data_IF_856711643560
#
_entry.id   IF_856711643560
#
_cell.length_a   1.000
_cell.length_b   1.000
_cell.length_c   1.000
_cell.angle_alpha   90.00
_cell.angle_beta   90.00
_cell.angle_gamma   90.00
#
_symmetry.space_group_name_H-M   'P 1'
#
loop_
_entity.id
_entity.type
_entity.pdbx_description
1 polymer ?
#
# COMPACT_ATOMS: atom_id res chain seq x y z
N UNK A 1 9.58 5.24 0.72
CA UNK A 1 8.98 5.78 -0.92
C UNK A 1 8.70 4.76 -1.71
N UNK A 2 9.56 3.84 -1.72
CA UNK A 2 9.50 2.06 -2.59
C UNK A 2 7.98 1.91 -2.07
N UNK A 3 6.68 2.11 -2.87
CA UNK A 3 5.59 1.71 -2.29
C UNK A 3 4.38 2.34 -1.44
N UNK A 4 5.01 4.04 -1.00
CA UNK A 4 3.91 5.01 -0.40
C UNK A 4 3.22 5.42 -1.62
N UNK A 5 3.57 5.58 -2.69
CA UNK A 5 2.88 6.19 -3.72
C UNK A 5 1.52 5.75 -3.90
N UNK A 6 1.20 4.28 -3.48
CA UNK A 6 0.17 3.88 -3.80
C UNK A 6 -1.07 4.30 -2.84
N UNK A 7 -0.59 4.92 -1.87
CA UNK A 7 -1.70 5.21 -0.85
C UNK A 7 -1.93 6.74 -1.52
N UNK A 8 -1.41 6.88 -1.65
CA UNK A 8 -1.74 8.69 -2.95
C UNK A 8 -2.74 8.16 -3.52
N UNK A 9 -2.66 7.26 -4.71
CA UNK A 9 -3.55 6.97 -5.91
C UNK A 9 -4.58 6.19 -5.20
N UNK A 10 -4.78 5.43 -3.60
CA UNK A 10 -6.24 5.14 -3.33
C UNK A 10 -6.54 6.38 -2.89
N UNK A 11 -5.97 6.78 -2.52
CA UNK A 11 -6.98 8.15 -1.83
C UNK A 11 -7.67 9.21 -2.93
N UNK A 12 -6.95 9.32 -4.02
CA UNK A 12 -7.66 10.20 -5.34
C UNK A 12 -8.93 9.26 -5.87
N UNK A 13 -8.39 7.79 -5.97
CA UNK A 13 -9.52 7.01 -6.45
C UNK A 13 -10.77 7.05 -5.64
N UNK A 14 -10.87 6.54 -4.24
CA UNK A 14 -11.48 7.33 -3.39
C UNK A 14 -12.33 8.85 -3.34
N UNK A 15 -10.90 9.69 -3.37
CA UNK A 15 -11.93 10.86 -3.87
C UNK A 15 -12.64 10.83 -5.37
N UNK A 16 -12.40 10.53 -6.21
CA UNK A 16 -13.18 10.45 -7.08
C UNK A 16 -14.73 9.50 -7.21
N UNK A 17 -14.92 8.26 -6.31
CA UNK A 17 -15.22 7.78 -6.12
C UNK A 17 -16.68 8.22 -5.53
N UNK A 18 -16.33 8.97 -4.22
CA UNK A 18 -17.01 10.20 -3.71
C UNK A 18 -17.76 11.20 -4.40
N UNK A 19 -16.72 12.09 -5.33
CA UNK A 19 -17.53 12.94 -6.13
C UNK A 19 -18.58 12.27 -7.38
N UNK A 20 -18.08 11.23 -7.21
CA UNK A 20 -19.38 10.47 -8.68
C UNK A 20 -20.59 9.79 -7.86
N UNK A 21 -20.58 9.65 -6.44
CA UNK A 21 -21.90 9.39 -5.68
C UNK A 21 -21.52 7.56 -5.84
N UNK A 22 -20.25 7.04 -6.04
CA UNK A 22 -20.05 5.62 -5.78
C UNK A 22 -19.53 5.12 -4.82
N UNK A 23 -20.16 5.23 -3.59
CA UNK A 23 -20.70 5.17 -2.28
C UNK A 23 -19.58 3.45 -2.12
N UNK A 24 -20.03 2.56 -2.82
CA UNK A 24 -19.53 0.97 -2.51
C UNK A 24 -18.38 1.15 -2.77
N UNK A 25 -17.93 1.83 -3.82
CA UNK A 25 -16.74 1.75 -4.10
C UNK A 25 -15.85 2.55 -3.26
N UNK A 26 -16.25 3.62 -2.88
CA UNK A 26 -15.46 4.56 -1.65
C UNK A 26 -14.91 3.67 -0.33
N UNK A 27 -16.18 2.75 -0.03
CA UNK A 27 -16.07 2.03 1.15
C UNK A 27 -14.87 0.88 1.13
N UNK A 28 -14.80 0.14 -0.46
CA UNK A 28 -13.87 -0.87 -1.01
C UNK A 28 -12.70 0.05 -0.92
N UNK A 29 -12.38 1.14 -1.06
CA UNK A 29 -11.22 1.29 -1.30
C UNK A 29 -10.70 2.00 -0.27
N UNK A 30 -11.49 2.30 1.09
CA UNK A 30 -11.30 2.37 2.24
C UNK A 30 -10.95 0.95 3.45
N UNK A 31 -11.09 0.25 2.93
CA UNK A 31 -10.53 -1.07 2.94
C UNK A 31 -9.21 -1.51 2.57
N UNK A 32 -9.13 -1.17 1.25
CA UNK A 32 -7.91 -1.51 0.10
C UNK A 32 -6.66 -0.29 0.86
N UNK A 33 -6.73 0.56 1.36
CA UNK A 33 -5.75 1.55 1.88
C UNK A 33 -5.67 1.07 3.48
N UNK A 34 -6.22 0.40 4.12
CA UNK A 34 -5.86 -0.34 5.80
C UNK A 34 -4.73 -1.41 5.12
N UNK A 35 -5.84 -2.14 3.93
CA UNK A 35 -4.61 -3.26 3.73
C UNK A 35 -3.24 -2.73 3.46
N UNK A 36 -3.62 -2.20 2.44
CA UNK A 36 -2.26 -1.82 1.92
C UNK A 36 -1.62 -0.71 3.15
N UNK A 37 -1.45 0.02 4.25
CA UNK A 37 -1.01 1.00 5.39
C UNK A 37 -0.14 -0.71 6.14
N UNK A 38 -1.33 -1.34 6.12
CA UNK A 38 -0.55 -2.64 7.16
C UNK A 38 0.51 -3.35 6.68
N UNK A 39 0.24 -3.68 5.01
CA UNK A 39 1.34 -4.43 4.41
C UNK A 39 2.67 -3.53 4.30
N UNK A 40 2.18 -2.52 3.67
CA UNK A 40 3.93 -1.18 3.74
C UNK A 40 4.64 -1.65 5.02
N UNK A 41 3.82 -1.25 5.94
CA UNK A 41 4.68 -1.25 7.82
C UNK A 41 4.85 -2.65 7.88
N UNK A 42 4.79 -3.76 7.58
CA UNK A 42 4.60 -5.03 7.93
C UNK A 42 6.26 -4.86 6.95
N UNK A 43 6.44 -4.88 5.78
CA UNK A 43 7.36 -4.88 5.07
C UNK A 43 8.91 -3.61 5.14
N UNK A 44 8.81 -2.69 6.16
CA UNK A 44 9.00 -1.64 6.57
C UNK A 44 9.92 -2.14 7.67
N UNK A 45 9.15 -3.01 8.84
CA UNK A 45 9.46 -4.09 9.43
C UNK A 45 10.36 -5.39 9.21
N UNK A 46 9.81 -5.89 8.37
CA UNK A 46 10.66 -6.78 8.05
C UNK A 46 12.06 -6.70 7.20
N UNK A 47 12.74 -5.50 7.66
CA UNK A 47 14.20 -4.94 7.00
C UNK A 47 15.47 -5.50 7.72
N UNK A 48 15.25 -7.04 8.10
CA UNK A 48 16.79 -7.56 7.91
C UNK A 48 16.26 -8.07 6.12
N UNK A 49 16.93 -7.58 5.39
CA UNK A 49 17.07 -7.90 4.04
C UNK A 49 18.47 -9.33 4.32
N UNK A 50 18.46 -10.62 4.24
CA UNK A 50 19.22 -11.20 5.04
C UNK A 50 19.62 -11.65 3.23
N UNK A 51 21.30 -10.70 3.07
CA UNK A 51 21.89 -10.74 1.94
C UNK A 51 22.22 -12.39 1.50
N UNK A 52 22.24 -13.31 0.94
CA UNK A 52 22.69 -14.27 0.12
C UNK A 52 24.31 -14.12 0.29
N UNK A 53 24.94 -14.72 1.35
CA UNK A 53 26.42 -14.30 1.48
C UNK A 53 26.67 -15.90 0.11
N UNK A 54 26.84 -15.35 -0.84
CA UNK A 54 27.15 -15.87 -2.01
C UNK A 54 29.17 -15.27 -1.27
N UNK A 55 29.71 -16.36 -0.85
CA UNK A 55 31.35 -16.45 -1.16
C UNK A 55 31.27 -17.52 -1.78
N UNK A 56 31.65 -17.08 -2.70
CA UNK A 56 32.65 -17.92 -4.04
C UNK A 56 34.29 -17.65 -4.03
N UNK A 57 34.88 -18.73 -3.36
CA UNK A 57 36.17 -18.77 -3.51
C UNK A 57 37.05 -19.05 -4.73
#
# INVERSE_FOLDING_TARGET
MKNEWMIDVLADLRQFALRNYYISLAEQIDDAIVVAAVELKKRASSGSDSAPSETHA
#
